data_IF_103884712847
#
_entry.id   IF_103884712847
#
_cell.length_a   1.000
_cell.length_b   1.000
_cell.length_c   1.000
_cell.angle_alpha   90.00
_cell.angle_beta   90.00
_cell.angle_gamma   90.00
#
_symmetry.space_group_name_H-M   'P 1'
#
loop_
_entity.id
_entity.type
_entity.pdbx_description
1 polymer ?
#
# COMPACT_ATOMS: atom_id res chain seq x y z
N UNK A 1 15.59 18.80 -2.58
CA UNK A 1 15.94 17.13 -2.74
C UNK A 1 17.53 17.15 -2.55
N UNK A 2 18.34 16.91 -1.44
CA UNK A 2 19.84 17.43 -1.44
C UNK A 2 21.05 17.29 -2.19
N UNK A 3 21.61 18.03 -2.12
CA UNK A 3 23.27 17.55 -3.14
C UNK A 3 23.93 16.65 -2.62
N UNK A 4 23.61 16.01 -1.80
CA UNK A 4 24.43 14.64 -1.60
C UNK A 4 24.44 13.32 -2.44
N UNK A 5 23.37 13.58 -3.08
CA UNK A 5 22.58 12.20 -3.71
C UNK A 5 23.84 12.21 -5.03
N UNK A 6 24.35 13.62 -5.41
CA UNK A 6 25.11 13.61 -6.87
C UNK A 6 26.85 13.42 -6.49
N UNK A 7 27.10 13.33 -5.51
CA UNK A 7 28.24 13.04 -4.76
C UNK A 7 29.11 11.67 -5.17
N UNK A 8 27.77 10.50 -4.33
CA UNK A 8 27.96 9.49 -4.40
C UNK A 8 27.51 8.48 -5.72
N UNK A 9 27.10 9.07 -7.02
CA UNK A 9 27.01 8.64 -8.03
C UNK A 9 28.76 8.54 -8.68
N UNK A 10 29.80 9.15 -8.32
CA UNK A 10 30.73 9.33 -9.03
C UNK A 10 31.71 8.37 -8.23
N UNK A 11 31.64 7.95 -6.89
CA UNK A 11 32.19 6.86 -6.42
C UNK A 11 32.85 5.57 -6.95
N UNK A 12 31.91 4.98 -7.67
CA UNK A 12 31.73 3.66 -7.88
C UNK A 12 31.69 3.27 -9.39
N UNK A 13 31.85 3.84 -10.49
CA UNK A 13 32.61 3.35 -11.75
C UNK A 13 33.58 2.99 -12.13
N UNK A 14 34.73 2.77 -10.66
CA UNK A 14 35.72 1.99 -11.17
C UNK A 14 36.73 0.48 -10.30
N UNK A 15 35.55 -0.21 -9.79
CA UNK A 15 35.88 -1.65 -9.48
C UNK A 15 35.64 -2.77 -10.12
N UNK A 16 36.74 -3.24 -10.59
CA UNK A 16 36.45 -4.61 -11.65
C UNK A 16 35.92 -5.53 -11.02
N UNK A 17 35.20 -6.14 -11.66
CA UNK A 17 34.71 -7.55 -10.43
C UNK A 17 33.42 -8.01 -10.25
N UNK A 18 32.55 -6.84 -10.07
CA UNK A 18 31.28 -7.01 -9.81
C UNK A 18 30.27 -7.35 -11.25
N UNK A 19 30.81 -8.73 -11.56
CA UNK A 19 29.50 -9.67 -12.51
C UNK A 19 28.71 -9.91 -11.81
N UNK A 20 27.05 -10.67 -12.00
CA UNK A 20 25.99 -10.95 -12.18
C UNK A 20 25.23 -9.93 -11.06
N UNK A 21 25.62 -9.13 -9.92
CA UNK A 21 25.11 -8.56 -9.28
C UNK A 21 25.30 -6.87 -9.69
N UNK A 22 25.56 -6.39 -10.55
CA UNK A 22 25.57 -5.08 -10.94
C UNK A 22 24.09 -4.68 -10.78
N UNK A 23 22.96 -5.76 -11.46
CA UNK A 23 21.38 -4.75 -11.13
C UNK A 23 20.89 -4.69 -9.78
N UNK A 24 21.68 -5.03 -8.80
CA UNK A 24 21.35 -4.56 -7.34
C UNK A 24 21.34 -3.45 -7.06
N UNK A 25 22.65 -2.73 -7.54
CA UNK A 25 22.68 -1.14 -7.72
C UNK A 25 22.18 -0.38 -8.46
N UNK A 26 21.13 -0.63 -9.53
CA UNK A 26 20.34 -0.25 -10.40
C UNK A 26 18.93 0.06 -9.78
N UNK A 27 18.56 -0.79 -8.63
CA UNK A 27 17.07 -0.83 -7.92
C UNK A 27 16.83 0.16 -6.91
N UNK A 28 17.54 1.56 -7.51
CA UNK A 28 16.60 2.60 -6.87
C UNK A 28 15.56 3.27 -7.28
N UNK A 29 14.74 3.12 -8.05
CA UNK A 29 13.47 2.88 -9.34
C UNK A 29 12.64 2.24 -8.80
N UNK A 30 12.39 0.67 -8.52
CA UNK A 30 11.60 -0.13 -8.14
C UNK A 30 10.45 0.55 -7.57
N UNK A 31 8.91 0.86 -8.00
CA UNK A 31 7.94 1.66 -7.35
C UNK A 31 7.76 0.66 -6.25
N UNK A 32 7.50 1.44 -4.97
CA UNK A 32 7.60 0.73 -3.83
C UNK A 32 6.25 -0.29 -4.59
N UNK A 33 6.02 -1.51 -3.94
CA UNK A 33 4.86 -2.59 -4.45
C UNK A 33 3.50 -2.02 -3.53
N UNK A 34 2.67 -1.64 -4.49
CA UNK A 34 1.52 -1.11 -4.37
C UNK A 34 0.60 -2.72 -3.84
N UNK A 35 0.33 -2.28 -2.23
CA UNK A 35 -0.04 -3.49 -1.17
C UNK A 35 -1.73 -3.17 -1.27
N UNK A 36 -2.03 -4.40 -1.30
CA UNK A 36 -3.92 -4.35 -1.47
C UNK A 36 -4.38 -5.57 -0.15
N UNK A 37 -4.80 -5.06 0.70
CA UNK A 37 -5.39 -5.56 2.19
C UNK A 37 -6.85 -5.38 2.17
N UNK A 38 -7.31 -6.95 2.22
CA UNK A 38 -8.86 -7.39 2.27
C UNK A 38 -9.08 -6.96 3.07
N UNK A 39 -9.77 -5.55 3.76
CA UNK A 39 -10.41 -5.59 5.16
C UNK A 39 -12.09 -6.16 5.72
N UNK A 40 -12.18 -6.21 4.79
CA UNK A 40 -14.03 -7.15 4.11
C UNK A 40 -14.20 -7.41 2.95
N UNK A 41 -14.60 -9.11 3.02
CA UNK A 41 -15.00 -9.44 1.60
C UNK A 41 -16.87 -10.29 1.44
N UNK A 42 -17.08 -9.95 2.94
CA UNK A 42 -19.02 -9.98 2.92
C UNK A 42 -19.53 -9.22 1.93
N UNK A 43 -20.47 -10.07 1.33
CA UNK A 43 -21.83 -9.08 0.43
C UNK A 43 -23.08 -9.33 1.45
N UNK A 44 -23.96 -7.95 1.24
CA UNK A 44 -24.90 -7.89 1.91
C UNK A 44 -25.16 -7.54 3.37
N UNK A 45 -24.17 -8.74 4.10
CA UNK A 45 -24.04 -8.71 5.84
C UNK A 45 -22.76 -9.30 5.93
N UNK A 46 -22.30 -9.22 7.04
CA UNK A 46 -21.32 -9.37 7.64
C UNK A 46 -21.48 -10.90 8.50
N UNK A 47 -20.61 -11.37 8.40
CA UNK A 47 -20.62 -13.03 8.95
C UNK A 47 -19.78 -12.95 10.07
N UNK A 48 -19.65 -13.95 10.94
CA UNK A 48 -18.79 -13.98 12.50
C UNK A 48 -17.09 -14.10 11.59
N UNK A 49 -17.03 -14.54 10.44
CA UNK A 49 -15.50 -14.64 9.99
C UNK A 49 -14.98 -13.83 8.97
N UNK A 50 -16.07 -12.80 8.36
CA UNK A 50 -15.89 -11.70 7.08
C UNK A 50 -16.82 -10.22 7.46
N UNK A 51 -16.12 -9.58 7.26
CA UNK A 51 -16.69 -8.12 7.52
C UNK A 51 -17.10 -7.74 6.38
N UNK A 52 -18.12 -6.86 6.05
CA UNK A 52 -18.60 -5.98 4.90
C UNK A 52 -17.68 -5.54 3.92
N UNK A 53 -18.29 -5.35 2.90
CA UNK A 53 -17.05 -4.85 1.92
C UNK A 53 -15.79 -3.70 2.34
N UNK A 54 -14.52 -3.95 2.06
CA UNK A 54 -13.74 -2.85 2.03
C UNK A 54 -12.39 -3.22 1.77
N UNK A 55 -11.76 -2.47 0.88
CA UNK A 55 -10.91 -2.78 0.69
C UNK A 55 -9.68 -1.97 0.90
N UNK A 56 -8.38 -1.90 1.68
CA UNK A 56 -7.34 -0.96 1.24
C UNK A 56 -5.97 -0.89 0.75
N UNK A 57 -6.04 -0.42 -0.25
CA UNK A 57 -4.96 0.17 -1.03
C UNK A 57 -3.95 1.13 -1.09
N UNK A 58 -2.56 0.66 -0.45
CA UNK A 58 -1.91 1.39 -0.25
C UNK A 58 -0.47 1.49 -1.16
N UNK A 59 -0.54 3.06 -1.19
CA UNK A 59 0.26 3.32 -1.82
C UNK A 59 1.68 4.52 -1.61
N UNK A 60 2.25 3.40 -0.67
CA UNK A 60 3.28 4.13 0.13
C UNK A 60 2.80 5.36 0.89
N UNK A 61 2.78 6.57 0.39
CA UNK A 61 2.10 7.87 0.88
C UNK A 61 0.43 8.11 1.14
N UNK A 62 0.09 7.16 0.87
CA UNK A 62 -1.47 7.11 1.05
C UNK A 62 -1.81 5.80 1.24
N UNK A 63 -3.37 5.85 1.83
CA UNK A 63 -4.21 4.64 1.11
C UNK A 63 -5.33 5.24 1.26
N UNK A 64 -6.10 4.27 0.10
CA UNK A 64 -7.10 4.61 -0.41
C UNK A 64 -8.01 3.66 0.12
N UNK A 65 -9.26 3.52 0.57
CA UNK A 65 -10.39 2.56 0.89
C UNK A 65 -11.25 2.65 -0.26
N UNK A 66 -11.58 1.51 -1.00
CA UNK A 66 -12.68 0.95 -1.89
C UNK A 66 -13.80 0.41 -0.90
N UNK A 67 -14.25 1.22 -1.32
CA UNK A 67 -15.60 0.65 -0.28
C UNK A 67 -15.67 0.95 1.77
N UNK A 68 -15.93 0.94 2.61
CA UNK A 68 -16.33 1.37 3.63
C UNK A 68 -17.34 0.56 4.64
N UNK A 69 -17.69 -0.56 4.36
CA UNK A 69 -18.81 -1.24 4.63
C UNK A 69 -18.61 -1.27 6.34
N UNK A 70 -19.12 -1.24 6.90
CA UNK A 70 -19.93 -1.54 8.64
C UNK A 70 -18.19 -2.35 9.21
N UNK A 71 -18.14 -1.93 10.61
CA UNK A 71 -17.06 -2.49 10.85
C UNK A 71 -15.38 -1.97 10.62
N UNK A 72 -15.28 -1.23 9.26
CA UNK A 72 -14.16 -1.20 8.12
C UNK A 72 -13.34 -0.35 9.20
N UNK A 73 -13.69 0.30 10.27
CA UNK A 73 -12.96 0.98 11.10
C UNK A 73 -12.10 -0.09 12.25
N UNK A 74 -12.41 -0.80 12.43
CA UNK A 74 -12.28 -2.07 13.57
C UNK A 74 -11.17 -3.03 12.75
N UNK A 75 -11.33 -3.37 11.57
CA UNK A 75 -10.68 -4.21 10.38
C UNK A 75 -8.96 -3.36 10.44
N UNK A 76 -9.52 -1.85 10.33
CA UNK A 76 -7.99 -0.83 10.00
C UNK A 76 -7.52 -1.36 11.17
N UNK A 77 -7.85 -0.78 12.15
CA UNK A 77 -7.25 -0.99 13.74
C UNK A 77 -6.67 -2.66 13.79
N UNK A 78 -7.13 -3.43 13.71
CA UNK A 78 -6.61 -5.42 13.21
C UNK A 78 -5.63 -5.56 12.45
N UNK A 79 -5.45 -4.39 11.07
CA UNK A 79 -4.35 -4.70 10.36
C UNK A 79 -3.10 -3.62 10.67
N UNK A 80 -1.54 -4.10 9.76
CA UNK A 80 -0.76 -2.77 10.37
C UNK A 80 -1.09 -1.28 9.29
N UNK A 81 -2.20 -1.10 8.75
CA UNK A 81 -2.49 -0.13 8.21
C UNK A 81 -2.68 0.87 9.12
N UNK A 82 -2.46 1.78 8.91
CA UNK A 82 -2.41 3.37 9.72
C UNK A 82 -3.90 3.59 9.08
N UNK A 83 -4.77 3.74 10.09
CA UNK A 83 -6.32 4.76 9.44
C UNK A 83 -5.48 6.42 9.31
N UNK A 84 -4.53 6.86 9.79
CA UNK A 84 -4.15 7.86 10.11
C UNK A 84 -3.74 8.47 8.02
N UNK A 85 -3.61 7.20 7.72
CA UNK A 85 -3.13 7.26 6.29
C UNK A 85 -3.59 7.24 5.19
N UNK A 86 -5.19 7.35 5.60
CA UNK A 86 -6.40 6.65 4.41
C UNK A 86 -6.38 8.51 4.22
N UNK A 87 -6.79 8.90 2.84
CA UNK A 87 -6.53 10.03 2.17
C UNK A 87 -8.37 10.04 1.24
N UNK A 88 -8.60 9.42 0.85
CA UNK A 88 -9.68 8.63 -0.36
C UNK A 88 -10.57 7.57 0.50
N UNK A 89 -11.71 7.83 0.26
CA UNK A 89 -12.59 6.66 0.02
C UNK A 89 -13.54 6.66 -1.14
N UNK A 90 -13.49 5.55 -1.59
CA UNK A 90 -14.68 5.54 -3.20
C UNK A 90 -15.67 4.26 -2.94
N UNK A 91 -16.58 5.06 -2.85
CA UNK A 91 -17.96 4.28 -3.01
C UNK A 91 -18.46 3.37 -4.26
N UNK A 92 -18.36 2.17 -4.34
CA UNK A 92 -18.64 1.46 -5.82
C UNK A 92 -20.19 1.45 -5.57
N UNK A 93 -21.04 1.55 -4.47
CA UNK A 93 -22.46 2.33 -4.62
C UNK A 93 -23.15 2.05 -3.40
N UNK A 94 -24.66 2.44 -3.07
CA UNK A 94 -24.80 3.11 -2.21
C UNK A 94 -25.71 1.90 -1.21
N UNK A 95 -25.13 0.70 -1.05
CA UNK A 95 -25.92 -0.66 -0.56
C UNK A 95 -25.09 -0.32 0.40
N UNK A 96 -25.83 -0.71 1.80
CA UNK A 96 -25.78 -0.57 3.19
C UNK A 96 -24.08 -1.28 3.83
N UNK A 97 -24.01 -2.72 2.72
CA UNK A 97 -22.43 -3.63 3.32
C UNK A 97 -21.70 -3.04 2.43
N UNK A 98 -21.87 -1.20 1.63
CA UNK A 98 -20.73 -0.94 1.02
C UNK A 98 -20.35 0.62 1.44
N UNK A 99 -20.83 1.43 2.07
CA UNK A 99 -20.43 2.58 2.84
C UNK A 99 -21.27 2.99 4.52
#
# INVERSE_FOLDING_TARGET
MNREAQVAGRALAGIPGLGPFRWLLYSRNVPEPVQITFLGTAGSWPTKERNASAIAVDLEREVVLLDCGEGTQRQLFQSPISFMRVRRIFLTHFHGDHF
#
